data_IF_149331811709
#
_entry.id   IF_149331811709
#
_cell.length_a   1.000
_cell.length_b   1.000
_cell.length_c   1.000
_cell.angle_alpha   90.00
_cell.angle_beta   90.00
_cell.angle_gamma   90.00
#
_symmetry.space_group_name_H-M   'P 1'
#
loop_
_entity.id
_entity.type
_entity.pdbx_description
1 polymer ?
#
# COMPACT_ATOMS: atom_id res chain seq x y z
N UNK A 1 -5.60 -7.65 7.31
CA UNK A 1 -5.93 -7.03 6.97
C UNK A 1 -5.33 -5.83 6.53
N UNK A 2 -4.30 -5.48 5.94
CA UNK A 2 -3.37 -4.34 6.12
C UNK A 2 -4.56 -3.54 5.22
N UNK A 3 -4.56 -2.28 6.29
CA UNK A 3 -5.73 -1.16 5.67
C UNK A 3 -5.33 -0.68 4.35
N UNK A 4 -6.53 -0.73 3.22
CA UNK A 4 -6.30 0.13 2.16
C UNK A 4 -6.02 1.42 2.70
N UNK A 5 -4.81 2.11 1.74
CA UNK A 5 -4.89 3.24 2.19
C UNK A 5 -6.12 3.47 1.68
N UNK A 6 -6.87 4.65 1.46
CA UNK A 6 -7.85 5.13 0.96
C UNK A 6 -7.94 5.71 -0.83
N UNK A 7 -8.28 5.36 -1.67
CA UNK A 7 -8.18 5.41 -2.92
C UNK A 7 -7.66 7.02 -3.74
N UNK A 8 -6.25 7.67 -3.15
CA UNK A 8 -5.43 8.30 -3.00
C UNK A 8 -4.64 8.14 -3.98
N UNK A 9 -4.83 7.32 -5.35
CA UNK A 9 -3.78 7.30 -6.43
C UNK A 9 -3.85 8.88 -7.06
N UNK A 10 -2.59 9.09 -7.99
CA UNK A 10 -2.55 10.22 -8.53
C UNK A 10 -3.57 9.86 -9.71
N UNK A 11 -4.48 11.19 -9.90
CA UNK A 11 -5.46 11.31 -10.52
C UNK A 11 -4.90 12.17 -12.18
N UNK A 12 -3.77 12.38 -11.86
CA UNK A 12 -2.76 13.56 -12.85
C UNK A 12 -1.54 13.31 -12.87
N UNK A 13 -1.38 12.99 -14.17
CA UNK A 13 0.42 12.84 -14.52
C UNK A 13 0.79 11.50 -14.90
N UNK A 14 0.12 10.80 -14.21
CA UNK A 14 0.53 9.21 -14.23
C UNK A 14 -1.39 8.28 -14.29
N UNK A 15 -1.34 7.67 -15.28
CA UNK A 15 -2.24 6.74 -15.19
C UNK A 15 -1.93 5.19 -14.62
N UNK A 16 -2.61 4.72 -13.27
CA UNK A 16 -2.30 3.71 -12.46
C UNK A 16 -3.54 3.32 -11.65
N UNK A 17 -3.86 2.05 -11.58
CA UNK A 17 -4.81 0.96 -11.27
C UNK A 17 -4.60 0.90 -9.55
N UNK A 18 -5.40 0.95 -8.92
CA UNK A 18 -5.31 0.43 -7.20
C UNK A 18 -4.24 -0.57 -7.10
N UNK A 19 -4.50 -1.77 -7.61
CA UNK A 19 -3.52 -3.16 -7.63
C UNK A 19 -2.15 -2.29 -8.45
N UNK A 20 -2.12 -1.94 -8.86
CA UNK A 20 -0.45 -1.31 -9.87
C UNK A 20 -0.15 -0.10 -8.29
N UNK A 21 -0.78 0.42 -8.18
CA UNK A 21 -0.60 1.31 -6.81
C UNK A 21 -0.15 0.90 -5.53
N UNK A 22 -1.24 -0.41 -5.13
CA UNK A 22 -0.94 -1.14 -4.00
C UNK A 22 0.52 -2.38 -4.16
N UNK A 23 0.95 -2.84 -5.63
CA UNK A 23 1.86 -3.31 -5.83
C UNK A 23 3.03 -2.35 -5.51
N UNK A 24 3.15 -1.51 -6.03
CA UNK A 24 4.17 0.13 -5.43
C UNK A 24 4.38 -0.39 -4.07
N UNK A 25 3.14 -0.15 -3.64
CA UNK A 25 3.57 0.20 -1.92
C UNK A 25 4.24 -1.45 -1.48
N UNK A 26 3.46 -2.59 -1.75
CA UNK A 26 3.66 -3.68 -1.21
C UNK A 26 5.38 -3.91 -1.41
N UNK A 27 5.50 -3.66 -2.45
CA UNK A 27 7.10 -3.64 -2.70
C UNK A 27 7.76 -2.76 -2.09
N UNK A 28 7.99 -1.65 -1.82
CA UNK A 28 8.29 -0.85 -1.20
C UNK A 28 8.53 -1.11 0.38
N UNK A 29 7.49 -2.07 1.09
CA UNK A 29 7.24 -2.85 2.21
C UNK A 29 8.51 -3.78 2.70
N UNK A 30 8.53 -4.56 1.96
CA UNK A 30 9.65 -5.25 1.31
C UNK A 30 11.07 -5.18 1.24
N UNK A 31 10.73 -4.08 0.35
CA UNK A 31 12.36 -3.09 0.31
C UNK A 31 12.94 -2.62 1.81
N UNK A 32 11.63 -2.45 2.45
CA UNK A 32 11.92 -1.38 3.66
C UNK A 32 12.61 -2.32 4.92
N UNK A 33 11.60 -3.75 4.77
CA UNK A 33 12.41 -4.68 5.71
C UNK A 33 13.73 -5.09 5.71
N UNK A 34 14.63 -4.77 4.43
CA UNK A 34 15.44 -5.14 4.23
C UNK A 34 16.53 -4.25 4.04
N UNK A 35 15.94 -2.94 4.68
CA UNK A 35 17.02 -1.89 4.64
C UNK A 35 17.64 -0.87 3.35
N UNK A 36 16.32 -1.50 2.32
CA UNK A 36 16.80 -0.92 0.96
C UNK A 36 16.09 0.26 0.64
N UNK A 37 16.42 1.28 -0.29
CA UNK A 37 15.88 2.53 -0.76
C UNK A 37 14.65 2.19 -1.13
N UNK A 38 13.73 2.84 -1.23
CA UNK A 38 12.10 2.89 -1.89
C UNK A 38 12.06 3.39 -3.40
N UNK A 39 11.55 2.69 -3.92
CA UNK A 39 11.40 2.78 -5.53
C UNK A 39 10.26 3.53 -5.70
N UNK A 40 10.31 4.85 -6.42
CA UNK A 40 9.55 5.93 -7.37
C UNK A 40 8.72 5.17 -8.45
N UNK A 41 7.66 5.69 -9.26
CA UNK A 41 7.08 5.03 -9.93
C UNK A 41 6.89 6.50 -11.27
N UNK A 42 7.76 6.56 -12.32
CA UNK A 42 7.55 7.32 -13.82
C UNK A 42 6.75 7.46 -14.42
N UNK A 43 6.12 8.00 -14.58
CA UNK A 43 4.99 7.94 -16.01
C UNK A 43 5.24 7.23 -16.82
N UNK A 44 6.70 7.59 -17.48
CA UNK A 44 7.19 6.81 -18.84
C UNK A 44 7.16 5.23 -18.63
N UNK A 45 7.67 4.93 -16.83
CA UNK A 45 8.16 3.52 -16.78
C UNK A 45 6.46 2.91 -17.02
N UNK A 46 5.70 3.43 -16.13
CA UNK A 46 4.10 2.88 -16.03
C UNK A 46 3.80 2.39 -16.99
N UNK A 47 3.73 3.53 -17.99
CA UNK A 47 3.23 3.22 -19.49
C UNK A 47 3.49 1.94 -20.33
N UNK A 48 5.04 2.07 -19.69
CA UNK A 48 5.66 1.11 -20.90
C UNK A 48 5.43 -0.88 -20.29
N UNK A 49 5.30 -0.36 -18.75
CA UNK A 49 5.14 -1.68 -17.95
C UNK A 49 3.34 -2.30 -17.89
N UNK A 50 2.45 -1.29 -18.29
CA UNK A 50 0.99 -1.79 -18.58
C UNK A 50 1.20 -1.93 -20.12
N UNK A 51 1.82 -1.54 -21.03
CA UNK A 51 1.88 -2.55 -22.31
C UNK A 51 2.26 -3.55 -22.13
N UNK A 52 2.92 -3.72 -21.66
CA UNK A 52 3.69 -5.51 -21.15
C UNK A 52 2.62 -6.19 -20.67
N UNK A 53 2.20 -5.84 -19.88
CA UNK A 53 1.03 -6.48 -19.43
C UNK A 53 -0.25 -6.99 -20.16
N UNK A 54 -0.53 -6.13 -21.06
CA UNK A 54 -1.55 -6.24 -21.90
C UNK A 54 -0.65 -7.62 -23.41
N UNK A 55 0.55 -7.19 -23.38
CA UNK A 55 1.08 -8.50 -23.94
C UNK A 55 1.36 -9.62 -24.30
N UNK A 56 1.70 -9.30 -22.39
CA UNK A 56 1.85 -11.12 -21.65
C UNK A 56 0.99 -12.07 -22.51
N UNK A 57 -0.60 -11.74 -22.04
CA UNK A 57 -2.08 -12.67 -21.58
C UNK A 57 -1.71 -13.11 -23.09
N UNK A 58 -1.32 -12.88 -24.07
CA UNK A 58 -1.58 -13.64 -25.68
C UNK A 58 -0.18 -14.34 -26.26
N UNK A 59 0.70 -13.70 -25.03
CA UNK A 59 2.06 -13.93 -25.41
C UNK A 59 3.04 -15.43 -25.75
N UNK A 60 3.11 -16.11 -26.89
CA UNK A 60 3.80 -17.13 -27.05
C UNK A 60 5.38 -17.32 -27.33
N UNK A 61 6.05 -15.69 -27.17
CA UNK A 61 7.18 -15.71 -27.14
C UNK A 61 7.88 -16.20 -25.86
N UNK A 62 9.04 -16.40 -25.67
CA UNK A 62 9.95 -16.75 -24.41
C UNK A 62 9.63 -15.25 -23.40
N UNK A 63 10.05 -16.02 -22.38
CA UNK A 63 9.60 -14.84 -21.32
C UNK A 63 10.78 -13.94 -21.64
N UNK A 64 10.27 -12.67 -21.26
CA UNK A 64 10.74 -10.99 -21.26
C UNK A 64 10.84 -11.15 -22.67
N UNK A 65 10.35 -11.42 -23.62
CA UNK A 65 10.39 -10.93 -25.22
C UNK A 65 9.09 -10.75 -25.60
N UNK A 66 9.00 -9.83 -26.14
CA UNK A 66 7.55 -9.70 -26.82
C UNK A 66 7.35 -9.66 -27.56
N UNK A 67 5.51 -9.62 -28.02
CA UNK A 67 4.90 -10.32 -29.20
C UNK A 67 5.69 -10.46 -30.73
N UNK A 68 6.55 -9.01 -31.04
CA UNK A 68 7.40 -8.79 -31.70
C UNK A 68 8.61 -9.44 -32.18
N UNK A 69 8.82 -10.24 -31.15
CA UNK A 69 10.21 -10.80 -30.62
C UNK A 69 11.65 -10.15 -30.33
N UNK A 70 10.88 -8.90 -29.94
CA UNK A 70 12.15 -7.68 -29.38
C UNK A 70 11.75 -7.75 -27.93
N UNK A 71 13.32 -8.11 -27.12
CA UNK A 71 13.09 -7.68 -25.75
C UNK A 71 11.70 -6.66 -24.88
N UNK A 72 11.88 -7.33 -23.90
CA UNK A 72 10.72 -6.08 -23.01
C UNK A 72 11.27 -4.85 -22.96
N UNK A 73 13.14 -4.89 -23.02
CA UNK A 73 13.66 -3.65 -22.72
C UNK A 73 13.26 -2.28 -23.39
N UNK A 74 12.47 -2.93 -24.97
CA UNK A 74 12.09 -2.09 -25.66
C UNK A 74 10.70 -1.55 -25.92
N UNK A 75 10.10 -1.79 -24.50
CA UNK A 75 8.80 -0.88 -24.58
C UNK A 75 9.27 -0.06 -23.41
N UNK A 76 10.02 0.50 -23.19
CA UNK A 76 10.67 1.57 -22.27
C UNK A 76 11.07 2.38 -23.08
N UNK A 77 10.63 3.30 -23.92
CA UNK A 77 10.63 4.55 -24.05
C UNK A 77 12.24 5.21 -24.47
N UNK A 78 13.22 5.32 -25.44
CA UNK A 78 14.58 5.64 -25.32
C UNK A 78 14.99 7.11 -24.72
N UNK A 79 14.01 7.57 -24.95
CA UNK A 79 13.76 9.31 -24.06
C UNK A 79 13.66 8.89 -22.39
N UNK A 80 13.48 7.97 -21.65
CA UNK A 80 13.82 7.36 -20.76
C UNK A 80 14.73 6.81 -20.34
N UNK A 81 16.11 7.83 -20.01
CA UNK A 81 17.32 7.24 -19.64
C UNK A 81 17.61 6.51 -18.15
N UNK A 82 17.83 5.15 -18.74
CA UNK A 82 18.42 4.33 -17.78
C UNK A 82 19.59 3.61 -17.26
N UNK A 83 19.80 3.12 -16.46
CA UNK A 83 21.42 2.47 -16.92
C UNK A 83 21.55 1.07 -16.02
N UNK A 84 20.73 0.51 -16.27
CA UNK A 84 19.65 -0.76 -16.02
C UNK A 84 18.32 -1.21 -16.23
N UNK A 85 17.56 -2.27 -16.33
CA UNK A 85 16.48 -2.55 -15.97
C UNK A 85 16.57 -4.02 -15.65
N UNK A 86 15.25 -4.53 -15.17
CA UNK A 86 14.96 -5.45 -14.72
C UNK A 86 12.93 -5.96 -14.76
N UNK A 87 12.98 -6.98 -14.78
CA UNK A 87 11.57 -7.37 -15.14
C UNK A 87 11.60 -8.76 -14.62
N UNK A 88 9.89 -8.18 -13.71
CA UNK A 88 9.08 -9.58 -13.33
C UNK A 88 7.81 -9.82 -14.02
N UNK A 89 7.84 -10.55 -14.07
CA UNK A 89 6.27 -11.60 -14.95
C UNK A 89 5.73 -12.29 -14.04
N UNK A 90 4.19 -11.97 -13.59
CA UNK A 90 3.12 -13.33 -12.97
C UNK A 90 2.17 -13.25 -13.30
N UNK A 91 1.59 -14.49 -13.61
CA UNK A 91 0.47 -15.04 -14.23
C UNK A 91 -0.05 -15.89 -13.29
N UNK A 92 -1.42 -15.97 -13.24
CA UNK A 92 -2.32 -16.28 -12.80
C UNK A 92 -3.85 -16.71 -12.97
N UNK A 93 -4.50 -17.56 -12.93
CA UNK A 93 -5.80 -18.31 -13.65
C UNK A 93 -7.34 -17.48 -12.89
N UNK A 94 -7.06 -16.42 -12.61
CA UNK A 94 -8.35 -15.68 -12.55
C UNK A 94 -7.77 -13.66 -12.46
N UNK A 95 -8.88 -13.01 -12.15
CA UNK A 95 -7.82 -11.72 -12.17
C UNK A 95 -6.94 -11.49 -11.00
N UNK A 96 -5.92 -10.79 -11.83
CA UNK A 96 -4.52 -10.59 -10.91
C UNK A 96 -4.86 -9.85 -9.54
N UNK A 97 -4.85 -9.58 -8.44
CA UNK A 97 -4.54 -8.85 -7.81
C UNK A 97 -3.21 -8.42 -7.03
N UNK A 98 -3.03 -7.21 -6.70
CA UNK A 98 -1.83 -7.03 -5.82
C UNK A 98 -1.07 -7.62 -4.86
N UNK A 99 -2.01 -8.41 -3.81
CA UNK A 99 -1.42 -9.76 -3.21
C UNK A 99 -1.00 -10.64 -3.58
N UNK A 100 -1.62 -11.16 -5.26
CA UNK A 100 -1.50 -12.59 -5.50
C UNK A 100 0.05 -12.25 -6.30
N UNK A 101 -0.16 -11.23 -6.89
CA UNK A 101 1.31 -10.74 -8.02
C UNK A 101 2.53 -11.06 -6.74
N UNK A 102 2.36 -10.25 -5.65
CA UNK A 102 3.59 -9.73 -4.63
C UNK A 102 3.65 -10.93 -3.94
N UNK A 103 3.12 -11.79 -3.71
CA UNK A 103 3.19 -13.26 -2.85
C UNK A 103 3.73 -14.16 -4.02
N UNK A 104 3.19 -14.58 -5.17
CA UNK A 104 4.25 -14.89 -6.14
C UNK A 104 5.23 -14.64 -6.55
N UNK A 105 5.57 -12.82 -6.80
CA UNK A 105 7.41 -13.13 -6.84
C UNK A 105 8.10 -12.88 -5.59
N UNK A 106 7.65 -12.85 -4.21
CA UNK A 106 8.20 -13.09 -3.25
C UNK A 106 8.78 -14.54 -2.95
N UNK A 107 7.88 -15.71 -3.19
CA UNK A 107 8.30 -17.13 -2.90
C UNK A 107 9.12 -17.30 -4.12
N UNK A 108 9.80 -16.46 -5.27
CA UNK A 108 10.07 -16.77 -6.55
C UNK A 108 11.84 -16.36 -6.13
N UNK A 109 12.65 -16.66 -5.67
CA UNK A 109 14.22 -16.35 -5.56
C UNK A 109 14.45 -15.53 -6.68
N UNK A 110 14.28 -15.61 -7.90
CA UNK A 110 14.76 -14.46 -8.98
C UNK A 110 13.73 -13.36 -9.07
N UNK A 111 12.61 -13.38 -8.80
CA UNK A 111 11.68 -12.26 -8.74
C UNK A 111 12.15 -11.83 -7.16
N UNK A 112 12.31 -11.91 -6.19
CA UNK A 112 12.49 -11.62 -4.66
C UNK A 112 13.78 -10.92 -5.29
N UNK A 113 14.96 -11.32 -5.83
CA UNK A 113 16.74 -11.00 -6.12
C UNK A 113 16.47 -9.46 -6.78
N UNK A 114 15.17 -9.20 -8.01
CA UNK A 114 14.93 -8.44 -8.33
C UNK A 114 14.48 -7.09 -8.04
N UNK A 115 13.39 -7.23 -7.26
CA UNK A 115 12.12 -6.93 -5.86
C UNK A 115 13.26 -6.09 -4.97
N UNK A 116 14.29 -6.71 -4.18
CA UNK A 116 15.53 -6.30 -3.65
C UNK A 116 16.83 -5.58 -3.93
N UNK A 117 16.95 -5.41 -5.23
CA UNK A 117 17.84 -5.22 -6.29
C UNK A 117 18.45 -3.76 -5.58
N UNK A 118 19.50 -3.32 -4.90
CA UNK A 118 19.97 -2.19 -4.63
C UNK A 118 20.03 -1.00 -5.59
N UNK A 119 20.30 -1.05 -6.68
CA UNK A 119 20.53 -0.30 -7.68
C UNK A 119 19.54 0.26 -8.41
N UNK A 120 18.47 -0.30 -8.25
CA UNK A 120 17.00 0.57 -8.99
C UNK A 120 16.93 1.41 -7.68
N UNK A 121 15.97 2.19 -8.34
CA UNK A 121 15.14 3.91 -8.36
C UNK A 121 14.17 3.68 -8.56
N UNK A 122 13.68 3.20 -9.65
CA UNK A 122 12.40 3.40 -10.26
C UNK A 122 11.80 1.67 -10.56
N UNK A 123 10.21 1.89 -10.12
CA UNK A 123 9.52 0.87 -10.58
C UNK A 123 8.12 1.34 -11.57
N UNK A 124 8.11 1.11 -12.63
CA UNK A 124 6.75 0.72 -13.40
C UNK A 124 5.81 -0.78 -13.07
N UNK A 125 4.41 -0.74 -13.13
CA UNK A 125 4.06 -1.63 -12.93
C UNK A 125 2.75 -1.87 -13.62
N UNK A 126 2.18 -3.00 -14.36
CA UNK A 126 1.32 -3.24 -15.14
C UNK A 126 0.73 -4.23 -14.58
N UNK A 127 -1.47 -4.39 -14.57
CA UNK A 127 -1.80 -5.26 -14.43
C UNK A 127 -2.96 -5.60 -15.31
N UNK A 128 -3.08 -6.74 -15.64
CA UNK A 128 -4.32 -6.82 -17.17
C UNK A 128 -4.86 -7.88 -17.30
N UNK A 129 -6.35 -8.49 -16.75
CA UNK A 129 -6.76 -9.59 -16.65
C UNK A 129 -5.96 -10.38 -15.81
N UNK A 130 -5.24 -11.88 -16.00
CA UNK A 130 -4.34 -12.30 -15.60
C UNK A 130 -2.77 -12.17 -14.97
N UNK A 131 -1.97 -11.08 -15.68
CA UNK A 131 -1.09 -11.26 -16.15
C UNK A 131 -0.54 -9.41 -15.21
N UNK A 132 0.24 -9.71 -14.43
CA UNK A 132 0.94 -8.28 -13.60
C UNK A 132 2.49 -8.44 -14.11
N UNK A 133 3.39 -7.27 -14.01
CA UNK A 133 4.07 -6.97 -15.20
C UNK A 133 4.84 -5.74 -13.53
N UNK A 134 6.24 -6.30 -13.31
CA UNK A 134 7.25 -4.80 -12.94
C UNK A 134 8.48 -5.04 -13.87
N UNK A 135 8.42 -3.61 -13.97
CA UNK A 135 9.71 -3.47 -14.23
C UNK A 135 10.49 -1.92 -13.62
N UNK A 136 11.74 -2.61 -13.38
CA UNK A 136 12.36 -2.27 -12.30
C UNK A 136 13.53 -0.90 -13.17
N UNK A 137 14.31 0.12 -13.08
CA UNK A 137 14.87 0.82 -13.54
C UNK A 137 15.92 1.37 -12.73
N UNK A 138 17.20 1.52 -12.91
CA UNK A 138 18.31 2.23 -12.35
C UNK A 138 18.62 3.16 -12.60
N UNK A 139 19.26 4.35 -12.51
CA UNK A 139 19.26 5.83 -12.73
C UNK A 139 20.57 5.82 -11.71
N UNK A 140 21.38 6.97 -12.40
CA UNK A 140 22.73 7.61 -11.72
C UNK A 140 22.26 9.20 -11.25
N UNK A 141 20.92 9.10 -11.82
CA UNK A 141 20.13 10.86 -11.35
C UNK A 141 19.57 10.45 -10.03
N UNK A 142 20.09 11.43 -9.08
CA UNK A 142 19.72 11.05 -7.41
C UNK A 142 18.35 12.30 -7.75
N UNK A 143 16.96 12.32 -6.75
CA UNK A 143 16.07 12.70 -6.39
C UNK A 143 16.15 14.10 -5.81
N UNK A 144 16.24 15.50 -6.82
CA UNK A 144 16.40 16.69 -5.89
C UNK A 144 15.90 17.54 -5.27
N UNK A 145 14.34 17.49 -5.47
CA UNK A 145 13.16 17.82 -4.92
C UNK A 145 12.11 17.23 -4.88
N UNK A 146 11.49 17.26 -4.04
CA UNK A 146 10.16 16.64 -3.59
C UNK A 146 8.99 17.99 -3.17
N UNK A 147 7.59 17.04 -3.65
CA UNK A 147 6.36 17.88 -2.74
C UNK A 147 5.30 16.63 -2.68
N UNK A 148 4.34 16.92 -1.96
CA UNK A 148 3.02 15.96 -1.65
C UNK A 148 2.09 16.24 -2.99
N UNK A 149 0.94 15.45 -3.04
CA UNK A 149 -0.03 16.17 -3.43
C UNK A 149 -0.53 17.32 -3.79
N UNK A 150 -0.73 17.53 -2.08
CA UNK A 150 -1.31 18.69 -1.97
C UNK A 150 -0.24 20.21 -1.40
N UNK A 151 0.94 19.26 -1.97
CA UNK A 151 1.89 20.76 -1.48
C UNK A 151 2.59 20.91 -0.07
N UNK A 152 1.90 19.72 0.63
CA UNK A 152 1.96 19.95 2.14
C UNK A 152 3.00 18.97 2.60
N UNK A 153 4.13 19.46 3.06
CA UNK A 153 5.08 18.15 3.88
C UNK A 153 4.98 18.67 5.27
N UNK A 154 4.06 19.01 6.06
CA UNK A 154 3.52 19.15 7.32
C UNK A 154 2.53 18.64 7.55
N UNK A 155 1.81 17.96 8.39
CA UNK A 155 0.51 17.41 8.64
C UNK A 155 0.44 17.78 10.18
N UNK A 156 -1.08 18.01 10.53
CA UNK A 156 -1.55 18.02 11.65
C UNK A 156 -1.17 16.79 12.58
N UNK A 157 -1.92 15.53 11.89
CA UNK A 157 -1.43 14.06 12.19
C UNK A 157 -1.20 13.01 11.24
N UNK A 158 -0.86 11.73 11.83
CA UNK A 158 -0.80 10.47 10.67
C UNK A 158 -2.34 10.23 9.85
N UNK A 159 -2.98 11.03 10.40
CA UNK A 159 -4.34 10.52 9.28
C UNK A 159 -4.45 11.74 8.86
N UNK A 160 -4.14 13.21 8.66
CA UNK A 160 -3.89 13.52 7.99
C UNK A 160 -3.15 13.68 5.99
N UNK A 161 -2.37 12.81 7.15
CA UNK A 161 -0.86 12.53 6.27
C UNK A 161 -1.56 11.27 5.21
N UNK A 162 -2.80 10.38 5.09
CA UNK A 162 -3.49 9.40 4.63
C UNK A 162 -3.35 9.66 3.88
N UNK A 163 -3.63 8.98 2.93
CA UNK A 163 -3.59 9.23 1.22
C UNK A 163 -2.78 10.08 0.39
N UNK A 164 -1.96 10.58 0.83
CA UNK A 164 -1.14 11.41 0.48
C UNK A 164 0.05 10.58 -0.04
N UNK A 165 0.52 11.62 -1.42
CA UNK A 165 1.80 10.66 -2.11
C UNK A 165 2.58 11.96 -2.25
N UNK A 166 3.83 11.74 -2.49
CA UNK A 166 5.36 12.10 -2.57
C UNK A 166 4.91 12.38 -4.47
N UNK A 167 5.23 13.20 -4.84
CA UNK A 167 5.94 13.72 -6.27
C UNK A 167 7.14 14.08 -6.29
N UNK A 168 8.41 13.37 -6.60
CA UNK A 168 9.88 13.35 -6.61
C UNK A 168 10.07 13.64 -8.33
N UNK A 169 10.97 14.79 -7.84
CA UNK A 169 11.62 15.37 -9.43
C UNK A 169 13.40 15.06 -8.96
N UNK A 170 13.69 13.85 -10.20
CA UNK A 170 15.39 13.77 -10.34
C UNK A 170 16.16 15.15 -10.73
N UNK A 171 17.59 14.98 -10.64
CA UNK A 171 18.00 15.80 -11.13
C UNK A 171 18.27 15.42 -12.67
N UNK A 172 17.97 14.82 -13.28
CA UNK A 172 17.04 14.97 -15.22
C UNK A 172 15.51 15.57 -15.55
N UNK A 173 15.04 15.70 -14.64
CA UNK A 173 13.51 16.40 -14.32
C UNK A 173 12.91 15.19 -14.61
N UNK A 174 13.06 13.93 -14.32
CA UNK A 174 12.01 12.80 -14.28
C UNK A 174 11.20 13.32 -13.10
N UNK A 175 9.83 13.56 -13.36
CA UNK A 175 8.95 12.93 -12.14
C UNK A 175 8.38 12.07 -12.00
N UNK A 176 8.66 11.29 -10.84
CA UNK A 176 7.78 10.04 -10.00
C UNK A 176 6.85 9.91 -8.87
N UNK A 177 6.32 9.32 -8.63
CA UNK A 177 5.34 9.15 -7.87
C UNK A 177 5.54 7.96 -6.37
N UNK A 178 5.06 8.31 -5.39
CA UNK A 178 5.31 7.18 -4.23
C UNK A 178 4.00 7.47 -3.18
N UNK A 179 3.29 6.98 -2.59
CA UNK A 179 2.29 6.47 -1.81
C UNK A 179 3.00 6.63 -0.49
N UNK A 180 2.15 8.11 0.48
CA UNK A 180 3.27 7.82 2.05
C UNK A 180 2.65 6.89 2.80
N UNK A 181 2.85 6.21 2.82
CA UNK A 181 3.15 4.99 4.01
C UNK A 181 3.97 4.94 4.98
N UNK A 182 3.03 4.68 6.27
CA UNK A 182 4.04 4.94 7.71
C UNK A 182 4.87 3.29 7.49
N UNK A 183 4.14 2.65 7.26
CA UNK A 183 4.70 0.72 7.10
C UNK A 183 6.18 1.09 6.79
N UNK A 184 6.70 1.78 5.73
CA UNK A 184 8.12 1.95 5.04
C UNK A 184 8.83 2.94 5.37
N UNK A 185 7.84 4.40 5.66
CA UNK A 185 8.78 5.16 6.62
C UNK A 185 9.63 5.35 7.87
N UNK A 186 10.38 5.66 8.56
CA UNK A 186 11.15 5.62 9.53
C UNK A 186 10.88 6.89 10.38
N UNK A 187 9.71 6.21 11.61
CA UNK A 187 9.98 7.47 12.41
C UNK A 187 10.90 7.95 13.37
N UNK A 188 10.96 9.28 13.65
CA UNK A 188 11.89 10.13 13.54
C UNK A 188 11.04 11.69 14.58
N UNK A 189 11.75 11.93 15.54
CA UNK A 189 11.34 12.82 16.09
C UNK A 189 10.39 13.91 15.26
N UNK A 190 9.38 14.38 15.79
CA UNK A 190 8.26 15.13 14.66
C UNK A 190 7.65 14.64 13.48
N UNK A 191 8.04 13.14 13.03
CA UNK A 191 7.31 12.47 11.74
C UNK A 191 8.23 11.40 11.68
N UNK A 192 8.62 11.73 10.27
CA UNK A 192 9.41 10.51 9.47
C UNK A 192 10.11 11.27 8.37
N UNK A 193 11.26 10.16 8.59
CA UNK A 193 11.97 10.33 7.17
C UNK A 193 11.51 8.86 5.88
N UNK A 194 12.11 9.17 4.78
CA UNK A 194 11.91 8.78 3.73
C UNK A 194 12.97 8.05 2.77
N UNK A 195 13.49 6.46 2.85
CA UNK A 195 14.84 6.55 2.64
C UNK A 195 14.68 6.26 0.65
N UNK A 196 15.15 7.31 0.30
CA UNK A 196 14.89 7.56 -1.21
C UNK A 196 16.40 7.77 -1.63
N UNK A 197 16.26 6.89 -2.98
CA UNK A 197 18.03 7.58 -3.45
C UNK A 197 17.92 9.07 -3.95
N UNK A 198 17.99 10.08 -3.10
CA UNK A 198 17.59 11.85 -3.07
C UNK A 198 19.04 12.23 -2.69
N UNK A 199 19.32 13.91 -3.14
CA UNK A 199 20.38 14.33 -2.78
C UNK A 199 20.55 15.38 -1.76
N UNK A 200 18.94 14.94 -0.51
CA UNK A 200 18.76 15.42 0.62
C UNK A 200 17.53 14.41 0.88
N UNK A 201 17.72 14.18 2.59
CA UNK A 201 16.58 13.33 3.70
C UNK A 201 15.24 14.04 3.26
N UNK A 202 14.53 12.86 2.37
CA UNK A 202 13.44 13.34 2.82
C UNK A 202 12.59 13.33 4.11
N UNK A 203 11.86 14.39 4.74
CA UNK A 203 11.17 14.55 5.55
C UNK A 203 9.74 14.75 5.93
N UNK A 204 8.94 14.18 6.48
CA UNK A 204 7.34 14.68 6.33
C UNK A 204 6.99 14.87 7.70
N UNK A 205 7.08 16.20 8.38
CA UNK A 205 6.54 16.70 9.55
C UNK A 205 5.34 16.48 10.13
N UNK A 206 5.10 16.00 11.46
CA UNK A 206 3.69 15.99 12.13
C UNK A 206 3.96 16.30 13.28
N UNK A 207 2.66 17.48 13.53
CA UNK A 207 2.58 18.15 14.33
C UNK A 207 2.36 17.56 15.86
N UNK A 208 1.30 16.73 15.71
CA UNK A 208 1.23 16.21 16.98
C UNK A 208 1.20 15.07 16.54
N UNK A 209 2.42 14.59 16.70
CA UNK A 209 2.76 13.28 16.70
C UNK A 209 2.05 12.09 17.83
N UNK A 210 1.02 11.48 17.65
CA UNK A 210 0.24 11.05 18.72
C UNK A 210 1.28 10.06 19.22
N UNK A 211 1.62 10.64 21.00
CA UNK A 211 2.39 10.16 21.81
C UNK A 211 1.97 8.57 21.94
N UNK A 212 2.34 7.87 21.77
CA UNK A 212 2.26 6.03 22.00
C UNK A 212 0.92 6.33 22.75
N UNK A 213 -0.24 5.48 22.80
CA UNK A 213 -1.31 5.07 23.21
C UNK A 213 -0.39 5.15 25.03
N UNK A 214 -1.22 5.89 25.64
CA UNK A 214 -0.77 5.22 27.51
C UNK A 214 -1.35 4.09 28.17
N UNK A 215 -1.55 3.18 26.95
CA UNK A 215 -1.95 1.72 27.46
C UNK A 215 -0.78 0.89 27.98
N UNK A 216 -1.31 0.67 28.94
CA UNK A 216 0.00 -0.17 29.44
C UNK A 216 0.11 -1.72 29.53
N UNK A 217 -0.70 -2.40 28.82
CA UNK A 217 -1.26 -3.61 28.76
C UNK A 217 -0.82 -3.82 27.32
N UNK A 218 -0.61 -2.99 26.27
CA UNK A 218 -0.38 -3.01 25.14
C UNK A 218 1.26 -3.21 24.43
N UNK A 219 1.64 -4.42 23.27
CA UNK A 219 2.72 -4.13 22.48
C UNK A 219 2.59 -2.62 21.76
N UNK A 220 3.83 -2.34 21.41
CA UNK A 220 4.14 -1.45 20.59
C UNK A 220 3.67 -1.68 18.57
N UNK A 221 3.63 -2.73 18.39
CA UNK A 221 2.97 -3.24 17.25
C UNK A 221 1.75 -2.88 17.51
N UNK A 222 0.66 -2.86 18.75
CA UNK A 222 -0.98 -2.89 18.48
C UNK A 222 -1.03 -1.47 18.50
N UNK A 223 -0.03 -0.81 19.18
CA UNK A 223 -0.42 0.44 19.51
C UNK A 223 -1.47 1.17 18.76
N UNK A 224 -0.62 1.46 17.20
CA UNK A 224 -1.20 2.27 16.61
C UNK A 224 -3.25 1.72 15.70
N UNK A 225 -3.18 0.08 15.63
CA UNK A 225 -4.71 0.00 15.60
C UNK A 225 -5.09 0.20 16.77
N UNK A 226 -4.98 0.39 18.44
CA UNK A 226 -5.82 0.14 19.30
C UNK A 226 -5.72 1.96 19.19
N UNK A 227 -5.15 3.02 19.18
CA UNK A 227 -5.25 4.12 18.80
C UNK A 227 -6.29 4.90 17.69
N UNK A 228 -6.15 4.11 16.41
CA UNK A 228 -7.39 4.31 15.67
C UNK A 228 -8.63 3.68 16.12
N UNK A 229 -8.69 2.40 16.58
CA UNK A 229 -9.63 2.23 16.69
C UNK A 229 -10.45 2.92 18.20
N UNK A 230 -9.83 3.07 18.76
CA UNK A 230 -10.35 4.10 19.81
C UNK A 230 -10.76 5.62 19.41
N UNK A 231 -10.20 6.20 18.58
CA UNK A 231 -10.27 7.50 18.35
C UNK A 231 -11.33 7.19 17.20
N UNK A 232 -11.83 6.09 16.54
CA UNK A 232 -13.05 6.35 15.66
C UNK A 232 -14.49 5.38 16.48
N UNK A 233 -14.41 5.50 17.68
CA UNK A 233 -15.49 5.27 18.62
C UNK A 233 -15.74 3.61 17.94
N UNK A 234 -14.76 2.65 17.67
CA UNK A 234 -14.96 1.22 17.28
C UNK A 234 -14.72 0.37 18.42
N UNK A 235 -13.87 0.34 19.17
CA UNK A 235 -13.97 -0.32 20.31
C UNK A 235 -13.23 0.77 21.73
N UNK A 236 -13.92 0.74 22.73
CA UNK A 236 -13.57 1.32 23.65
C UNK A 236 -12.48 0.67 24.84
N UNK A 237 -11.38 1.81 25.60
CA UNK A 237 -10.85 0.90 26.04
C UNK A 237 -11.51 0.23 27.87
N UNK A 238 -10.86 -0.69 28.24
CA UNK A 238 -11.41 -1.04 29.44
C UNK A 238 -11.08 -0.34 30.38
N UNK A 239 -10.60 0.23 30.86
CA UNK A 239 -10.02 1.47 31.93
C UNK A 239 -8.80 2.28 31.32
N UNK A 240 -8.53 3.99 31.74
CA UNK A 240 -8.01 4.87 31.33
C UNK A 240 -6.49 4.25 30.66
N UNK A 241 -5.72 3.76 31.44
CA UNK A 241 -4.35 2.33 31.44
C UNK A 241 -4.90 1.55 30.16
N UNK A 242 -6.04 0.48 30.13
CA UNK A 242 -5.71 -0.79 30.16
C UNK A 242 -6.78 -0.66 28.78
N UNK A 243 -6.56 -1.79 27.28
CA UNK A 243 -7.31 -1.88 26.57
C UNK A 243 -7.24 -3.56 26.44
N UNK A 244 -6.88 -4.04 26.71
CA UNK A 244 -6.36 -5.74 26.95
C UNK A 244 -6.30 -6.02 25.20
N UNK A 245 -5.61 -5.65 24.72
CA UNK A 245 -5.32 -5.45 23.41
C UNK A 245 -5.44 -7.32 22.87
N UNK A 246 -4.78 -8.31 23.77
CA UNK A 246 -4.86 -9.64 23.82
C UNK A 246 -6.06 -10.57 24.42
N UNK A 247 -6.92 -9.62 24.59
CA UNK A 247 -8.22 -10.48 25.19
C UNK A 247 -8.56 -11.43 24.35
N UNK A 248 -9.73 -12.05 24.18
CA UNK A 248 -10.39 -13.40 23.49
C UNK A 248 -10.99 -12.49 23.05
N UNK A 249 -11.50 -12.10 21.85
CA UNK A 249 -12.94 -11.94 21.42
C UNK A 249 -13.49 -12.85 20.47
N UNK A 250 -15.10 -12.44 21.28
CA UNK A 250 -15.97 -12.92 21.10
C UNK A 250 -16.28 -12.74 19.56
N UNK A 251 -17.39 -13.70 18.66
CA UNK A 251 -18.19 -13.40 17.42
C UNK A 251 -19.00 -12.19 17.49
N UNK A 252 -19.24 -12.48 18.89
CA UNK A 252 -19.84 -10.74 18.96
C UNK A 252 -19.13 -9.30 19.10
N UNK A 253 -18.07 -9.40 19.52
CA UNK A 253 -17.33 -8.18 19.42
C UNK A 253 -16.74 -7.96 18.17
N UNK A 254 -16.68 -9.23 17.54
CA UNK A 254 -16.41 -8.88 15.77
C UNK A 254 -17.01 -8.10 15.15
N UNK A 255 -18.38 -8.71 15.05
CA UNK A 255 -19.66 -8.14 14.55
C UNK A 255 -19.28 -6.69 14.98
N UNK A 256 -19.59 -6.22 16.21
CA UNK A 256 -19.68 -4.86 16.81
C UNK A 256 -18.81 -4.27 16.17
N UNK A 257 -17.46 -4.21 16.16
CA UNK A 257 -16.16 -3.81 15.83
C UNK A 257 -16.52 -3.14 14.07
N UNK A 258 -17.13 -4.44 13.41
CA UNK A 258 -17.57 -4.30 12.04
C UNK A 258 -18.21 -3.28 11.52
N UNK A 259 -19.39 -3.50 12.47
CA UNK A 259 -20.73 -2.49 12.12
C UNK A 259 -20.19 -0.99 12.82
N UNK A 260 -19.71 -0.85 13.68
CA UNK A 260 -18.90 0.54 13.82
C UNK A 260 -18.17 1.26 12.84
N UNK A 261 -16.91 0.40 12.62
CA UNK A 261 -16.25 0.34 11.51
C UNK A 261 -17.20 0.95 10.09
N UNK A 262 -18.22 0.56 10.01
CA UNK A 262 -19.24 1.16 9.19
C UNK A 262 -20.04 1.99 8.88
N UNK A 263 -19.95 2.70 10.16
CA UNK A 263 -21.54 3.97 10.37
C UNK A 263 -22.15 3.16 10.88
N UNK A 264 -22.55 2.41 11.33
CA UNK A 264 -23.23 1.43 12.74
C UNK A 264 -24.82 1.73 11.70
N UNK A 265 -24.52 1.73 10.45
CA UNK A 265 -26.63 1.75 9.80
C UNK A 265 -27.52 0.88 10.38
N UNK A 266 -28.90 1.11 9.87
CA UNK A 266 -29.87 0.40 10.31
C UNK A 266 -29.82 -0.52 9.88
N UNK A 267 -29.84 -1.79 10.34
CA UNK A 267 -29.99 -3.33 10.02
C UNK A 267 -31.60 -3.31 9.83
N UNK A 268 -31.45 -3.95 8.14
CA UNK A 268 -33.11 -4.36 8.03
C UNK A 268 -33.70 -5.69 8.15
N UNK A 269 -32.70 -6.74 8.52
CA UNK A 269 -32.66 -8.21 8.92
C UNK A 269 -33.68 -8.25 10.14
N UNK A 270 -34.47 -9.04 10.08
CA UNK A 270 -34.72 -9.86 11.58
C UNK A 270 -34.45 -10.84 12.32
N UNK A 271 -34.43 -10.74 13.87
CA UNK A 271 -33.59 -11.60 14.32
C UNK A 271 -34.07 -13.01 14.06
N UNK A 272 -33.71 -14.34 13.86
CA UNK A 272 -33.65 -15.36 13.60
C UNK A 272 -32.47 -15.88 14.72
N UNK A 273 -32.27 -15.46 15.36
CA UNK A 273 -31.09 -16.24 16.41
C UNK A 273 -31.52 -16.13 17.92
N UNK A 274 -31.77 -17.31 18.25
CA UNK A 274 -32.74 -17.97 19.88
C UNK A 274 -31.63 -17.68 20.63
N UNK A 275 -30.33 -17.01 20.29
CA UNK A 275 -29.21 -16.71 21.61
C UNK A 275 -28.75 -15.47 21.12
N UNK A 276 -29.05 -14.36 20.65
CA UNK A 276 -29.39 -13.15 20.77
C UNK A 276 -30.22 -12.29 21.03
N UNK A 277 -29.99 -11.38 22.11
CA UNK A 277 -31.29 -10.95 22.63
C UNK A 277 -31.57 -9.33 22.21
N UNK A 278 -32.37 -8.62 22.50
CA UNK A 278 -32.41 -7.13 21.26
C UNK A 278 -31.46 -6.26 22.94
N UNK A 279 -31.66 -6.94 24.03
CA UNK A 279 -30.64 -6.25 24.86
C UNK A 279 -29.00 -6.72 25.01
N UNK A 280 -29.14 -7.45 23.89
CA UNK A 280 -27.13 -7.52 23.80
C UNK A 280 -26.58 -6.60 22.59
N UNK A 281 -25.64 -6.25 23.20
CA UNK A 281 -24.84 -5.13 23.40
C UNK A 281 -23.94 -5.36 21.35
N UNK A 282 -24.25 -6.07 20.83
CA UNK A 282 -24.18 -6.51 19.46
C UNK A 282 -25.01 -6.42 18.86
N UNK A 283 -26.48 -6.61 19.20
CA UNK A 283 -27.52 -6.97 18.31
C UNK A 283 -28.01 -6.07 17.23
N UNK A 284 -27.66 -5.03 17.11
CA UNK A 284 -27.85 -4.57 15.69
C UNK A 284 -26.51 -4.65 14.87
N UNK A 285 -25.58 -5.39 15.03
CA UNK A 285 -24.20 -5.73 14.42
C UNK A 285 -24.76 -7.20 14.17
N UNK A 286 -24.94 -7.83 14.96
CA UNK A 286 -25.15 -9.52 14.34
C UNK A 286 -26.54 -9.32 13.14
N UNK A 287 -27.74 -8.49 13.42
CA UNK A 287 -28.73 -8.17 12.50
C UNK A 287 -28.16 -7.72 10.93
N UNK A 288 -27.10 -6.74 11.08
CA UNK A 288 -26.38 -5.81 10.05
C UNK A 288 -25.33 -6.99 9.28
N UNK A 289 -24.87 -7.78 9.88
CA UNK A 289 -24.15 -9.18 9.68
C UNK A 289 -24.87 -10.12 8.32
N UNK A 290 -26.03 -10.74 9.30
CA UNK A 290 -26.86 -10.74 8.00
C UNK A 290 -27.53 -10.24 6.84
N UNK A 291 -27.71 -8.46 7.38
CA UNK A 291 -27.97 -8.07 5.73
C UNK A 291 -26.63 -8.04 4.85
N UNK A 292 -25.51 -8.36 5.49
CA UNK A 292 -24.19 -8.62 4.35
C UNK A 292 -23.74 -9.76 3.77
N UNK A 293 -24.59 -10.78 4.29
CA UNK A 293 -24.35 -12.17 4.30
C UNK A 293 -22.77 -12.83 4.97
N UNK A 294 -22.70 -12.13 6.09
CA UNK A 294 -21.73 -12.68 6.75
C UNK A 294 -21.92 -13.60 8.15
N UNK A 295 -23.25 -13.73 8.02
CA UNK A 295 -23.44 -14.68 8.83
C UNK A 295 -24.79 -15.03 8.30
#
# INVERSE_FOLDING_TARGET
MIPTLGNNRPEKGIAVSEDEWNILRLTNIERAKEGKKLLTMPAALQKATAVRAKENVNNTQPAHTRPNGTSYKTAVPSSFKNTGLGENMYKCTKTVTAQLAMRGWMNSASHKANILRENYQYLGVGTYETEAVQIFASSSKKIKSYTTSTGKTTFADEEAMAGEYLICTDQAGVKSYLPLDTTYMKKVKGGYTINLNATKTVKIKIKNASSTSSYTDMDAADAKAVAWVVKNKIMEPTSKNEFYSKAICTKGDVFNALYKANGSPTPKALNHFPDVKSTDSYYKAALWAVDKGLI
#
